data_IF_973756063996
#
_entry.id   IF_973756063996
#
_cell.length_a   1.000
_cell.length_b   1.000
_cell.length_c   1.000
_cell.angle_alpha   90.00
_cell.angle_beta   90.00
_cell.angle_gamma   90.00
#
_symmetry.space_group_name_H-M   'P 1'
#
loop_
_entity.id
_entity.type
_entity.pdbx_description
1 polymer ?
#
# COMPACT_ATOMS: atom_id res chain seq x y z
N UNK A 1 14.11 45.62 -12.17
CA UNK A 1 12.80 44.96 -11.39
C UNK A 1 13.84 44.16 -10.35
N UNK A 2 12.69 43.82 -9.41
CA UNK A 2 13.42 42.98 -8.50
C UNK A 2 13.76 41.66 -9.12
N UNK A 3 14.40 40.83 -9.15
CA UNK A 3 14.44 39.03 -9.16
C UNK A 3 13.66 38.55 -8.64
N UNK A 4 12.53 37.37 -9.82
CA UNK A 4 11.19 36.85 -9.40
C UNK A 4 11.20 35.46 -9.58
N UNK A 5 10.87 34.85 -8.24
CA UNK A 5 10.96 33.12 -8.44
C UNK A 5 9.70 32.91 -8.25
N UNK A 6 9.10 32.04 -9.18
CA UNK A 6 7.32 31.15 -8.90
C UNK A 6 7.54 29.61 -8.67
N UNK A 7 6.93 28.93 -8.21
CA UNK A 7 7.09 27.87 -8.09
C UNK A 7 5.49 27.12 -9.33
N UNK A 8 6.09 26.41 -10.18
CA UNK A 8 4.80 26.05 -11.39
C UNK A 8 3.88 25.26 -10.68
N UNK A 9 3.28 25.27 -10.40
CA UNK A 9 2.16 24.49 -10.30
C UNK A 9 1.22 24.48 -11.18
N UNK A 10 1.48 23.02 -11.76
CA UNK A 10 0.63 22.83 -13.18
C UNK A 10 -0.53 21.73 -11.88
N UNK A 11 -1.73 21.42 -12.66
CA UNK A 11 -3.07 20.88 -11.94
C UNK A 11 -2.50 19.57 -11.60
N UNK A 12 -2.26 18.93 -10.60
CA UNK A 12 -1.91 17.82 -9.95
C UNK A 12 -2.73 16.55 -10.11
N UNK A 13 -3.84 16.96 -11.09
CA UNK A 13 -4.67 15.63 -11.56
C UNK A 13 -4.23 14.14 -12.13
N UNK A 14 -3.03 14.88 -12.80
CA UNK A 14 -2.65 13.61 -13.66
C UNK A 14 -2.34 12.66 -13.08
N UNK A 15 -1.42 13.03 -11.43
CA UNK A 15 -0.87 12.18 -11.18
C UNK A 15 -1.28 10.95 -9.78
N UNK A 16 -1.14 9.71 -10.14
CA UNK A 16 -1.74 8.49 -9.15
C UNK A 16 -1.61 9.12 -7.35
N UNK A 17 -2.49 8.83 -7.04
CA UNK A 17 -2.70 9.25 -5.14
C UNK A 17 -1.29 8.84 -4.32
N UNK A 18 -0.40 7.51 -5.04
CA UNK A 18 0.23 7.41 -4.22
C UNK A 18 1.58 8.40 -4.95
N UNK A 19 1.99 8.68 -6.09
CA UNK A 19 2.78 10.17 -6.98
C UNK A 19 2.44 11.10 -6.09
N UNK A 20 1.06 11.65 -6.28
CA UNK A 20 0.54 12.74 -5.60
C UNK A 20 1.28 12.67 -3.93
N UNK A 21 0.92 11.67 -3.21
CA UNK A 21 1.48 11.66 -2.10
C UNK A 21 3.30 11.84 -1.68
N UNK A 22 3.71 10.91 -2.86
CA UNK A 22 5.49 11.17 -2.30
C UNK A 22 5.58 12.59 -3.08
N UNK A 23 4.97 13.32 -3.63
CA UNK A 23 5.40 14.86 -4.21
C UNK A 23 5.09 15.11 -2.75
N UNK A 24 3.85 15.54 -1.97
CA UNK A 24 3.63 16.40 -0.95
C UNK A 24 4.31 16.09 0.11
N UNK A 25 5.42 15.39 0.43
CA UNK A 25 5.91 14.34 1.23
C UNK A 25 6.87 15.42 1.02
N UNK A 26 7.83 15.65 -0.41
CA UNK A 26 9.09 15.85 -0.45
C UNK A 26 9.08 17.58 -0.69
N UNK A 27 7.72 17.88 -1.24
CA UNK A 27 7.61 19.58 -0.39
C UNK A 27 8.11 19.76 0.62
N UNK A 28 6.81 18.81 1.64
CA UNK A 28 7.03 19.13 2.91
C UNK A 28 8.78 19.24 3.63
N UNK A 29 9.43 17.94 3.23
CA UNK A 29 10.63 17.61 3.54
C UNK A 29 11.59 18.78 3.54
N UNK A 30 11.23 19.85 2.40
CA UNK A 30 12.01 20.86 1.52
C UNK A 30 11.79 22.03 2.25
N UNK A 31 10.73 22.38 2.76
CA UNK A 31 10.16 23.53 3.99
C UNK A 31 10.02 23.44 5.28
N UNK A 32 9.91 22.20 5.34
CA UNK A 32 9.64 22.02 7.33
C UNK A 32 10.56 22.52 8.62
N UNK A 33 12.01 22.79 7.69
CA UNK A 33 13.28 23.47 8.43
C UNK A 33 13.23 24.99 8.43
N UNK A 34 12.33 25.50 7.31
CA UNK A 34 12.29 27.02 7.39
C UNK A 34 12.24 27.66 8.71
N UNK A 35 12.34 29.12 9.26
CA UNK A 35 11.37 29.22 10.22
C UNK A 35 9.85 29.97 9.64
N UNK A 36 9.00 29.53 10.31
CA UNK A 36 7.60 29.71 9.30
C UNK A 36 7.01 31.21 9.08
N UNK A 37 7.85 31.66 10.65
CA UNK A 37 7.42 33.69 10.20
C UNK A 37 8.04 34.24 9.29
N UNK A 38 9.47 33.79 8.84
CA UNK A 38 10.25 34.09 7.28
C UNK A 38 9.15 34.10 6.04
N UNK A 39 8.42 33.32 6.40
CA UNK A 39 7.68 32.99 4.88
C UNK A 39 5.57 33.34 5.65
N UNK A 40 5.45 34.14 6.50
CA UNK A 40 4.30 34.68 6.91
C UNK A 40 3.44 33.56 7.45
N UNK A 41 3.94 32.86 7.74
CA UNK A 41 3.17 31.13 8.37
C UNK A 41 3.51 31.34 10.20
N UNK A 42 2.98 30.31 10.71
CA UNK A 42 2.74 30.27 12.11
C UNK A 42 3.18 28.51 11.73
N UNK A 43 4.15 28.10 13.64
CA UNK A 43 4.02 26.77 13.94
C UNK A 43 3.12 25.64 13.54
N UNK A 44 2.08 26.14 14.16
CA UNK A 44 0.69 25.21 13.56
C UNK A 44 0.57 25.53 12.50
N UNK A 45 0.64 26.34 11.27
CA UNK A 45 -0.14 26.09 9.86
C UNK A 45 1.06 24.82 9.19
N UNK A 46 2.87 24.51 9.79
CA UNK A 46 3.22 23.60 9.61
C UNK A 46 2.98 22.15 10.21
N UNK A 47 2.15 22.38 11.08
CA UNK A 47 1.56 20.83 11.98
C UNK A 47 0.32 20.40 11.10
N UNK A 48 -0.34 21.62 10.69
CA UNK A 48 -1.75 21.32 9.69
C UNK A 48 -1.24 20.75 8.66
N UNK A 49 -0.27 21.50 8.06
CA UNK A 49 0.09 20.65 6.66
C UNK A 49 0.56 19.13 6.67
N UNK A 50 1.65 18.98 7.93
CA UNK A 50 2.07 17.91 8.36
C UNK A 50 1.19 16.78 8.53
N UNK A 51 0.13 16.93 9.11
CA UNK A 51 -1.19 16.16 9.31
C UNK A 51 -1.70 16.38 8.38
N UNK A 52 -1.79 16.53 6.91
CA UNK A 52 -3.06 16.46 5.62
C UNK A 52 -2.30 15.65 4.99
N UNK A 53 -0.65 15.93 4.97
CA UNK A 53 0.48 15.57 4.27
C UNK A 53 0.70 13.96 4.10
N UNK A 54 0.35 13.27 5.80
CA UNK A 54 0.62 11.94 6.46
C UNK A 54 -1.13 11.61 6.32
N UNK A 55 -1.77 11.79 6.13
CA UNK A 55 -3.13 11.95 6.25
C UNK A 55 -3.50 10.79 4.68
N UNK A 56 -2.53 12.05 3.27
CA UNK A 56 -2.70 11.65 1.91
C UNK A 56 -2.14 10.54 1.53
N UNK A 57 -0.69 10.08 2.40
CA UNK A 57 -0.03 9.37 2.48
C UNK A 57 -0.35 7.91 3.05
N UNK A 58 -1.19 7.78 3.75
CA UNK A 58 -1.99 6.75 4.61
C UNK A 58 -3.28 6.65 3.94
N UNK A 59 -3.77 7.26 3.17
CA UNK A 59 -4.98 7.06 2.29
C UNK A 59 -4.53 6.76 0.73
N UNK A 60 -3.01 7.15 0.37
CA UNK A 60 -2.39 6.38 -0.64
C UNK A 60 -1.62 5.04 -0.82
N UNK A 61 -1.56 4.61 0.89
CA UNK A 61 -1.16 3.15 0.94
C UNK A 61 -2.02 2.15 1.03
N UNK A 62 -2.11 1.59 -0.10
CA UNK A 62 -3.34 0.31 -0.09
C UNK A 62 -2.12 -0.76 0.06
N UNK A 63 -2.18 -1.78 1.44
CA UNK A 63 -2.18 -2.94 1.74
C UNK A 63 -3.56 -3.82 1.29
N UNK A 64 -3.47 -4.56 0.20
CA UNK A 64 -3.93 -5.62 -0.29
C UNK A 64 -4.71 -6.40 1.26
N UNK A 65 -6.04 -6.05 1.75
CA UNK A 65 -6.39 -7.26 2.72
C UNK A 65 -6.04 -8.77 2.55
N UNK A 66 -6.44 -8.96 1.58
CA UNK A 66 -5.82 -10.35 0.71
C UNK A 66 -4.51 -10.57 1.27
N UNK A 67 -3.60 -9.67 0.69
CA UNK A 67 -2.36 -10.66 0.69
C UNK A 67 -2.04 -10.04 2.36
N UNK A 68 -2.27 -9.36 3.38
CA UNK A 68 -1.91 -9.64 5.22
C UNK A 68 -2.60 -11.01 5.56
N UNK A 69 -4.29 -10.82 4.70
CA UNK A 69 -4.85 -12.39 5.30
C UNK A 69 -3.55 -13.63 4.70
N UNK A 70 -3.35 -13.64 3.88
CA UNK A 70 -2.72 -14.58 3.39
C UNK A 70 -1.27 -15.33 4.13
N UNK A 71 -0.73 -13.90 4.08
CA UNK A 71 0.74 -13.49 5.51
C UNK A 71 0.62 -13.93 6.62
N UNK A 72 -1.10 -13.78 7.00
CA UNK A 72 -0.80 -14.01 8.45
C UNK A 72 -1.22 -15.91 8.57
N UNK A 73 -2.18 -15.90 7.41
CA UNK A 73 -2.20 -17.58 7.85
C UNK A 73 -0.68 -18.46 7.28
N UNK A 74 0.55 -18.22 6.76
CA UNK A 74 1.52 -18.41 6.56
C UNK A 74 2.41 -18.47 7.55
N UNK A 75 2.15 -17.17 8.44
CA UNK A 75 3.17 -17.05 9.41
C UNK A 75 2.56 -17.99 10.86
N UNK A 76 1.28 -18.07 10.90
CA UNK A 76 0.61 -18.83 11.63
C UNK A 76 0.97 -20.67 11.71
N UNK A 77 0.96 -21.04 10.11
CA UNK A 77 1.59 -22.13 10.18
C UNK A 77 2.74 -22.66 9.88
N UNK A 78 3.98 -21.77 9.60
CA UNK A 78 5.67 -21.61 10.57
C UNK A 78 5.54 -21.56 11.93
N UNK A 79 4.11 -21.04 12.73
CA UNK A 79 4.67 -20.80 14.24
C UNK A 79 4.01 -21.92 14.88
N UNK A 80 3.05 -23.01 14.17
CA UNK A 80 2.30 -24.20 14.13
C UNK A 80 3.81 -25.25 14.11
N UNK A 81 4.38 -25.33 12.99
CA UNK A 81 5.34 -26.03 12.54
C UNK A 81 6.59 -25.79 13.60
N UNK A 82 6.99 -24.45 13.84
CA UNK A 82 8.03 -24.49 15.18
C UNK A 82 7.65 -25.35 16.29
N UNK A 83 6.65 -25.00 16.92
CA UNK A 83 6.24 -25.63 18.46
C UNK A 83 5.95 -26.58 18.30
N UNK A 84 5.29 -27.19 16.77
CA UNK A 84 5.68 -28.65 16.77
C UNK A 84 6.85 -29.45 16.93
N UNK A 85 7.68 -28.95 16.43
CA UNK A 85 9.43 -29.61 16.24
C UNK A 85 10.05 -29.16 17.67
N UNK A 86 9.67 -28.18 18.12
CA UNK A 86 10.14 -27.71 19.75
C UNK A 86 9.94 -28.91 20.22
N UNK A 87 8.52 -29.30 20.61
CA UNK A 87 7.67 -30.16 21.76
C UNK A 87 7.85 -31.58 21.29
N UNK A 88 8.31 -31.65 20.28
CA UNK A 88 8.80 -33.13 19.45
C UNK A 88 10.09 -33.57 20.02
N UNK A 89 10.73 -32.54 20.14
CA UNK A 89 12.39 -32.84 20.57
C UNK A 89 12.80 -32.70 21.87
N UNK A 90 11.76 -31.95 22.67
CA UNK A 90 11.77 -31.80 24.46
C UNK A 90 11.51 -33.23 24.14
N UNK A 91 10.11 -34.04 24.33
CA UNK A 91 9.63 -35.18 24.16
C UNK A 91 10.65 -36.58 24.23
N UNK A 92 11.39 -35.86 23.06
CA UNK A 92 12.03 -37.09 22.26
C UNK A 92 13.60 -37.37 23.42
N UNK A 93 14.17 -36.18 23.55
CA UNK A 93 15.09 -36.14 24.83
C UNK A 93 14.45 -36.40 25.96
N UNK A 94 13.05 -36.38 26.58
CA UNK A 94 13.16 -37.18 27.40
C UNK A 94 12.75 -38.43 27.62
N UNK A 95 13.19 -38.67 26.62
CA UNK A 95 13.15 -40.48 26.49
C UNK A 95 14.55 -40.83 25.85
N UNK A 96 15.10 -40.13 25.96
CA UNK A 96 16.95 -40.40 25.42
C UNK A 96 17.61 -41.57 26.77
N UNK A 97 18.35 -42.45 25.87
CA UNK A 97 18.98 -43.28 26.72
C UNK A 97 20.19 -42.28 26.77
N UNK A 98 20.76 -41.00 26.66
CA UNK A 98 21.48 -40.47 27.47
C UNK A 98 21.33 -39.37 27.75
N UNK A 99 21.87 -39.64 29.19
CA UNK A 99 21.58 -39.29 30.37
C UNK A 99 21.17 -37.55 30.31
N UNK A 100 22.19 -37.12 30.00
CA UNK A 100 22.29 -35.56 30.23
C UNK A 100 21.17 -34.99 29.48
N UNK A 101 20.88 -35.74 28.06
CA UNK A 101 20.01 -35.33 27.32
C UNK A 101 18.70 -35.64 27.83
N UNK A 102 18.21 -36.78 28.39
CA UNK A 102 16.79 -37.15 29.27
C UNK A 102 16.89 -36.51 30.50
N UNK A 103 17.65 -35.94 31.42
CA UNK A 103 17.83 -34.68 32.05
C UNK A 103 17.27 -33.42 31.69
N UNK A 104 17.67 -32.71 30.20
CA UNK A 104 17.75 -31.68 30.41
C UNK A 104 16.23 -31.83 28.80
N UNK A 105 15.99 -33.15 28.61
CA UNK A 105 14.52 -33.18 28.13
C UNK A 105 13.08 -33.35 29.07
N UNK A 106 13.01 -34.15 30.46
CA UNK A 106 12.78 -34.08 31.86
C UNK A 106 12.46 -32.47 32.22
N UNK A 107 13.46 -31.58 32.24
CA UNK A 107 13.33 -30.45 32.69
C UNK A 107 12.50 -29.55 31.94
N UNK A 108 12.24 -29.37 30.42
CA UNK A 108 11.18 -28.58 29.76
C UNK A 108 10.18 -29.34 29.60
N UNK A 109 9.88 -30.68 29.47
CA UNK A 109 8.17 -31.58 29.83
C UNK A 109 7.28 -30.70 30.35
N UNK A 110 7.33 -30.68 31.78
CA UNK A 110 6.42 -29.81 32.21
C UNK A 110 5.82 -28.54 31.71
N UNK A 111 6.75 -27.58 31.31
CA UNK A 111 6.58 -26.29 30.62
C UNK A 111 6.06 -26.91 29.23
N UNK A 112 6.23 -27.87 28.10
CA UNK A 112 5.50 -27.98 27.12
C UNK A 112 4.39 -28.81 26.97
N UNK A 113 4.32 -29.47 28.07
CA UNK A 113 2.60 -30.21 28.94
C UNK A 113 1.84 -29.17 29.04
N UNK A 114 2.07 -27.99 29.31
CA UNK A 114 1.27 -26.75 30.08
C UNK A 114 0.57 -26.14 28.63
N UNK A 115 1.31 -26.41 27.53
CA UNK A 115 1.31 -25.67 26.40
C UNK A 115 0.75 -26.69 25.57
N UNK A 116 0.21 -27.64 25.47
CA UNK A 116 -0.02 -29.10 24.67
C UNK A 116 -0.82 -28.56 23.65
N UNK A 117 -2.11 -27.98 23.67
CA UNK A 117 -3.27 -27.69 22.61
C UNK A 117 -2.33 -26.72 22.09
N UNK A 118 -1.35 -26.03 21.87
CA UNK A 118 -0.77 -24.65 21.47
C UNK A 118 -1.52 -24.54 19.61
N UNK A 119 -0.93 -25.84 19.28
CA UNK A 119 -0.67 -26.01 17.82
C UNK A 119 -2.42 -26.20 17.23
N UNK A 120 -3.30 -26.09 18.22
CA UNK A 120 -4.71 -26.45 17.95
C UNK A 120 -5.56 -25.16 18.20
N UNK A 121 -4.45 -24.04 18.86
CA UNK A 121 -5.18 -22.98 19.18
C UNK A 121 -5.59 -22.12 18.18
N UNK A 122 -6.79 -20.98 18.21
CA UNK A 122 -6.78 -20.09 17.31
C UNK A 122 -5.97 -19.26 17.45
N UNK A 123 -5.15 -18.56 15.94
CA UNK A 123 -4.55 -17.65 15.88
C UNK A 123 -4.22 -16.51 17.26
N UNK A 124 -5.19 -16.18 17.81
CA UNK A 124 -4.95 -15.15 19.02
C UNK A 124 -4.45 -15.83 20.46
N UNK A 125 -5.36 -16.79 20.83
CA UNK A 125 -4.81 -17.49 21.66
C UNK A 125 -3.02 -18.21 21.57
N UNK A 126 -3.08 -18.73 20.73
CA UNK A 126 -1.85 -18.94 19.85
C UNK A 126 -0.48 -17.89 20.34
N UNK A 127 -0.99 -16.80 19.99
CA UNK A 127 -0.30 -15.86 20.52
C UNK A 127 0.05 -15.40 21.68
N UNK A 128 -0.79 -15.58 22.59
CA UNK A 128 -0.79 -15.13 24.07
C UNK A 128 0.43 -16.37 24.73
N UNK A 129 -0.20 -17.85 24.28
CA UNK A 129 0.29 -18.51 24.62
C UNK A 129 1.79 -18.87 24.56
N UNK A 130 2.29 -18.94 22.62
CA UNK A 130 3.48 -18.63 22.70
C UNK A 130 4.74 -17.52 23.40
N UNK A 131 3.82 -16.23 23.65
CA UNK A 131 4.70 -15.10 24.50
C UNK A 131 4.42 -16.00 26.05
N UNK A 132 3.37 -16.22 26.79
CA UNK A 132 3.70 -17.49 27.80
C UNK A 132 4.54 -18.01 28.08
N UNK A 133 4.93 -19.37 26.83
CA UNK A 133 5.51 -20.62 27.17
C UNK A 133 7.12 -20.04 26.86
N UNK A 134 7.37 -18.68 25.73
CA UNK A 134 8.80 -17.92 25.98
C UNK A 134 9.15 -17.94 27.34
N UNK A 135 8.27 -16.91 28.02
CA UNK A 135 8.06 -16.52 29.37
C UNK A 135 8.68 -17.72 30.31
N UNK A 136 8.21 -18.61 30.39
CA UNK A 136 8.22 -20.02 31.09
C UNK A 136 9.86 -20.71 30.57
N UNK A 137 10.34 -20.54 29.04
CA UNK A 137 11.35 -21.13 28.60
C UNK A 137 12.77 -19.92 29.27
N UNK A 138 12.19 -18.72 29.41
CA UNK A 138 13.45 -17.87 30.01
C UNK A 138 13.98 -17.97 31.10
N UNK A 139 13.56 -19.34 32.27
CA UNK A 139 13.76 -18.88 33.45
C UNK A 139 15.28 -19.83 33.24
N UNK A 140 16.19 -19.18 34.23
CA UNK A 140 17.60 -19.85 33.89
C UNK A 140 17.32 -21.26 33.87
N UNK A 141 17.13 -22.29 34.47
CA UNK A 141 16.96 -23.67 34.44
C UNK A 141 16.61 -24.09 33.22
N UNK A 142 15.41 -23.58 32.45
CA UNK A 142 14.99 -23.74 31.04
C UNK A 142 15.80 -23.58 30.19
N UNK A 143 16.55 -22.44 30.11
CA UNK A 143 17.58 -21.82 29.39
C UNK A 143 18.90 -22.43 29.25
N UNK A 144 19.44 -23.32 30.66
CA UNK A 144 20.28 -24.21 30.50
C UNK A 144 20.27 -25.46 29.81
N UNK A 145 18.65 -26.53 29.79
CA UNK A 145 18.04 -27.34 29.14
C UNK A 145 18.08 -26.99 28.22
N UNK A 146 17.44 -26.33 27.30
CA UNK A 146 17.50 -25.49 25.96
C UNK A 146 18.94 -25.37 24.84
N UNK A 147 19.79 -25.13 25.85
CA UNK A 147 21.13 -25.27 25.20
C UNK A 147 22.33 -26.54 25.07
N UNK A 148 21.53 -27.54 26.28
CA UNK A 148 22.14 -28.51 26.40
C UNK A 148 21.52 -29.37 25.19
N UNK A 149 20.20 -29.20 24.59
CA UNK A 149 19.56 -29.93 23.56
C UNK A 149 19.79 -29.10 22.52
N UNK A 150 20.27 -28.10 22.29
CA UNK A 150 20.81 -27.26 21.33
C UNK A 150 19.25 -26.57 20.12
N UNK A 151 18.39 -26.37 21.35
CA UNK A 151 17.53 -25.60 21.18
C UNK A 151 16.92 -24.23 20.73
N UNK A 152 18.57 -23.47 21.05
CA UNK A 152 18.16 -21.98 21.07
C UNK A 152 18.01 -21.43 19.96
N UNK A 153 18.58 -21.92 18.39
CA UNK A 153 17.59 -21.49 17.00
C UNK A 153 16.30 -21.45 16.99
N UNK A 154 15.27 -22.50 17.22
CA UNK A 154 14.05 -22.83 17.45
C UNK A 154 13.19 -21.78 18.40
N UNK A 155 13.87 -21.60 19.46
CA UNK A 155 13.07 -20.59 20.03
C UNK A 155 12.79 -19.21 19.59
N UNK A 156 14.45 -19.01 19.58
CA UNK A 156 14.52 -17.63 18.37
C UNK A 156 13.81 -17.74 17.05
N UNK A 157 13.65 -18.47 16.65
CA UNK A 157 12.38 -18.33 15.29
C UNK A 157 11.36 -18.56 15.52
N UNK A 158 10.90 -18.95 16.55
CA UNK A 158 9.46 -18.81 17.36
C UNK A 158 9.37 -17.52 17.44
N UNK A 159 10.33 -16.96 18.15
CA UNK A 159 10.00 -15.34 18.57
C UNK A 159 9.78 -14.66 17.45
N UNK A 160 10.67 -14.96 16.28
CA UNK A 160 11.24 -13.78 15.17
C UNK A 160 9.43 -13.85 14.45
N UNK A 161 9.11 -15.22 14.35
CA UNK A 161 8.22 -15.62 13.72
C UNK A 161 6.51 -14.66 14.39
N UNK A 162 6.59 -15.11 15.64
CA UNK A 162 5.28 -14.50 16.41
C UNK A 162 5.40 -13.08 16.69
N UNK A 163 6.17 -12.59 16.46
CA UNK A 163 6.41 -10.93 16.46
C UNK A 163 6.22 -10.33 15.09
N UNK A 164 6.70 -11.13 14.33
CA UNK A 164 6.65 -10.70 12.68
C UNK A 164 4.84 -11.13 12.64
N UNK A 165 4.11 -11.99 13.61
CA UNK A 165 2.69 -12.34 13.10
C UNK A 165 1.70 -11.52 13.65
N UNK A 166 2.32 -10.64 15.27
CA UNK A 166 1.87 -9.17 15.46
C UNK A 166 1.57 -8.02 14.83
N UNK A 167 2.37 -7.68 14.37
CA UNK A 167 3.03 -6.98 13.43
C UNK A 167 1.97 -6.22 12.06
N UNK A 168 1.53 -7.71 11.80
CA UNK A 168 0.43 -7.91 10.38
C UNK A 168 -0.49 -8.25 10.78
N UNK A 169 -1.03 -8.31 12.22
CA UNK A 169 -1.94 -8.35 12.91
C UNK A 169 -2.52 -7.07 13.35
N UNK A 170 -1.72 -6.48 13.76
CA UNK A 170 -1.48 -4.47 13.98
C UNK A 170 -1.71 -3.97 12.27
N UNK A 171 -1.36 -4.45 11.97
CA UNK A 171 -1.24 -3.73 9.97
C UNK A 171 -2.34 -3.88 9.07
N UNK A 172 -3.46 -5.11 9.64
CA UNK A 172 -4.42 -5.35 9.32
C UNK A 172 -5.74 -4.52 10.03
N UNK A 173 -5.12 -4.85 11.22
CA UNK A 173 -6.45 -4.19 11.89
C UNK A 173 -6.07 -2.48 11.87
N UNK A 174 -5.28 -1.88 11.20
CA UNK A 174 -5.19 -0.50 10.65
C UNK A 174 -5.49 0.01 9.29
N UNK A 175 -5.46 -1.50 8.93
CA UNK A 175 -6.17 -1.46 7.05
C UNK A 175 -7.71 -1.46 7.48
N UNK A 176 -8.12 -1.87 8.08
CA UNK A 176 -9.95 -2.01 8.58
C UNK A 176 -10.11 -0.39 9.41
N UNK A 177 -8.98 -0.04 10.07
CA UNK A 177 -9.59 1.25 10.32
C UNK A 177 -9.58 2.37 8.99
N UNK A 178 -8.66 2.02 8.08
CA UNK A 178 -8.24 3.16 6.97
C UNK A 178 -9.67 3.16 5.78
N UNK A 179 -10.49 2.01 6.15
CA UNK A 179 -11.89 1.50 5.58
C UNK A 179 -12.64 3.11 5.61
N UNK A 180 -12.59 3.70 6.83
CA UNK A 180 -13.24 4.68 7.46
C UNK A 180 -12.59 6.16 7.29
N UNK A 181 -11.68 5.90 6.22
CA UNK A 181 -10.48 7.24 6.05
C UNK A 181 -11.18 7.94 4.96
N UNK A 182 -11.50 9.45 4.79
CA UNK A 182 -11.79 10.24 3.66
C UNK A 182 -11.45 10.02 2.18
N UNK A 183 -12.31 10.42 1.73
CA UNK A 183 -12.19 9.47 -0.07
C UNK A 183 -10.95 10.59 -0.52
N UNK A 184 -10.21 9.55 -1.51
CA UNK A 184 -8.93 10.12 -2.03
C UNK A 184 -9.27 11.25 -2.55
N UNK A 185 -10.07 11.88 -2.88
CA UNK A 185 -10.24 12.90 -3.71
C UNK A 185 -10.44 14.15 -2.70
N UNK A 186 -11.51 13.81 -1.60
CA UNK A 186 -11.33 15.11 -0.69
C UNK A 186 -9.74 15.17 -0.15
N UNK A 187 -9.32 14.38 0.33
CA UNK A 187 -7.80 14.72 0.64
C UNK A 187 -6.67 14.95 -0.38
N UNK A 188 -7.26 14.94 -1.72
CA UNK A 188 -5.95 15.53 -2.53
C UNK A 188 -6.07 16.76 -2.82
N UNK A 189 -7.43 16.66 -2.64
CA UNK A 189 -8.43 18.21 -3.07
C UNK A 189 -7.56 19.35 -1.64
N UNK A 190 -8.10 18.72 -0.28
CA UNK A 190 -7.29 19.63 0.42
C UNK A 190 -5.81 19.94 0.70
N UNK A 191 -5.19 19.07 0.65
CA UNK A 191 -3.72 18.95 0.31
C UNK A 191 -3.38 20.16 -0.72
N UNK A 192 -4.27 20.11 -1.96
CA UNK A 192 -3.47 20.45 -2.85
C UNK A 192 -3.74 22.36 -2.40
N UNK A 193 -5.13 22.86 -1.47
CA UNK A 193 -5.15 23.83 -1.31
C UNK A 193 -4.27 24.52 -0.61
N UNK A 194 -4.07 23.85 0.46
CA UNK A 194 -2.68 23.79 1.46
C UNK A 194 -0.77 24.18 1.10
N UNK A 195 -0.84 22.89 -0.03
CA UNK A 195 0.27 23.53 -0.94
C UNK A 195 0.53 24.69 -1.60
N UNK A 196 -0.27 24.53 -2.05
CA UNK A 196 -0.82 25.70 -3.12
C UNK A 196 -0.87 27.20 -2.28
N UNK A 197 -1.41 26.99 -0.94
CA UNK A 197 -1.29 27.92 0.00
C UNK A 197 0.55 28.36 0.45
N UNK A 198 0.86 27.75 1.26
CA UNK A 198 2.60 27.65 1.65
C UNK A 198 3.36 28.03 0.24
N UNK A 199 3.53 27.35 -1.03
CA UNK A 199 3.64 27.54 -1.96
C UNK A 199 3.72 29.78 -2.49
N UNK A 200 2.42 29.92 -2.14
CA UNK A 200 2.63 31.54 -2.26
C UNK A 200 2.88 32.58 -1.40
N UNK A 201 3.11 31.74 -0.14
CA UNK A 201 3.66 32.55 0.99
C UNK A 201 4.97 32.39 0.92
N UNK A 202 5.67 31.22 0.08
CA UNK A 202 7.16 31.48 -0.30
C UNK A 202 7.58 32.42 -1.06
N UNK A 203 6.76 32.02 -2.27
CA UNK A 203 6.85 33.17 -3.57
C UNK A 203 6.90 34.45 -3.31
N UNK A 204 5.60 35.09 -2.36
CA UNK A 204 5.50 36.36 -1.78
C UNK A 204 7.10 36.84 -0.60
N UNK A 205 7.18 35.92 0.19
CA UNK A 205 8.65 36.36 0.65
C UNK A 205 9.60 36.32 0.74
N UNK A 206 9.91 35.79 -1.03
CA UNK A 206 11.11 35.34 -1.76
C UNK A 206 11.36 37.54 -2.09
N UNK A 207 10.00 38.22 -2.44
CA UNK A 207 9.93 39.51 -2.82
C UNK A 207 10.17 40.66 -1.95
N UNK A 208 9.96 39.89 -0.79
CA UNK A 208 9.79 41.25 0.38
C UNK A 208 10.87 40.51 1.22
N UNK A 209 11.65 39.67 1.13
CA UNK A 209 12.30 39.43 2.41
C UNK A 209 13.59 40.44 2.71
N UNK A 210 13.76 40.62 3.98
CA UNK A 210 14.32 41.59 4.47
C UNK A 210 15.77 41.70 4.56
N UNK A 211 16.47 40.52 4.24
CA UNK A 211 17.72 40.28 4.49
C UNK A 211 18.16 39.10 3.36
N UNK A 212 19.19 39.67 2.52
CA UNK A 212 19.72 39.02 0.91
C UNK A 212 19.91 37.35 1.65
N UNK A 213 20.42 36.81 3.11
CA UNK A 213 20.72 35.22 3.74
C UNK A 213 19.10 34.87 3.56
N UNK A 214 17.95 35.49 4.27
CA UNK A 214 16.74 34.96 3.76
C UNK A 214 16.04 34.95 2.48
N UNK A 215 16.44 35.47 1.80
CA UNK A 215 16.48 36.15 0.25
C UNK A 215 16.98 34.64 -0.55
N UNK A 216 18.44 34.56 -0.41
CA UNK A 216 18.44 33.14 -0.53
C UNK A 216 18.25 31.91 -0.63
N UNK A 217 18.04 31.61 1.06
CA UNK A 217 17.17 30.57 1.62
C UNK A 217 15.84 30.29 1.25
N UNK A 218 14.95 31.32 0.90
CA UNK A 218 13.95 30.90 0.37
C UNK A 218 14.02 30.67 -1.07
N UNK A 219 14.98 31.06 -1.93
CA UNK A 219 15.11 31.15 -3.33
C UNK A 219 15.26 29.81 -3.82
N UNK A 220 16.39 28.92 -3.06
CA UNK A 220 16.54 28.04 -2.97
C UNK A 220 16.19 27.00 -2.49
N UNK A 221 14.92 27.16 -1.60
CA UNK A 221 13.54 26.04 -1.41
C UNK A 221 12.77 26.16 -2.96
N UNK A 222 12.45 27.42 -3.22
CA UNK A 222 11.54 27.57 -4.19
C UNK A 222 12.22 26.30 -5.21
N UNK A 223 13.59 26.59 -5.85
CA UNK A 223 14.06 25.64 -6.90
C UNK A 223 13.89 24.54 -6.53
N UNK A 224 14.31 23.81 -4.76
CA UNK A 224 14.31 22.78 -4.86
C UNK A 224 12.73 21.97 -5.09
N UNK A 225 11.75 23.16 -4.98
CA UNK A 225 10.46 22.36 -4.94
C UNK A 225 10.16 22.58 -6.73
N UNK A 226 10.54 23.31 -6.93
CA UNK A 226 10.49 23.28 -8.89
C UNK A 226 11.38 21.69 -9.50
N UNK A 227 12.24 21.56 -8.76
CA UNK A 227 12.57 20.06 -9.28
C UNK A 227 11.89 19.03 -9.05
N UNK A 228 10.93 18.81 -7.52
CA UNK A 228 10.85 17.83 -6.79
C UNK A 228 8.99 17.95 -7.93
N UNK A 229 8.52 19.29 -8.31
CA UNK A 229 7.51 19.02 -9.31
C UNK A 229 7.92 18.17 -10.73
N UNK A 230 9.24 18.76 -11.69
CA UNK A 230 9.27 18.84 -12.13
C UNK A 230 10.27 17.23 -12.31
N UNK A 231 10.72 16.39 -11.96
CA UNK A 231 10.83 14.88 -11.57
C UNK A 231 9.61 14.00 -11.11
N UNK A 232 8.36 14.89 -10.74
CA UNK A 232 7.03 14.19 -9.96
C UNK A 232 6.80 13.92 -11.58
N UNK A 233 6.06 14.60 -12.29
CA UNK A 233 6.04 14.77 -13.83
C UNK A 233 6.95 14.08 -14.55
N UNK A 234 8.17 13.90 -14.79
CA UNK A 234 9.26 13.12 -15.62
C UNK A 234 8.63 11.16 -15.06
N UNK A 235 8.10 11.38 -13.92
CA UNK A 235 8.13 9.55 -13.80
C UNK A 235 7.06 9.11 -13.88
N UNK A 236 6.15 10.37 -13.83
CA UNK A 236 4.51 10.16 -14.53
C UNK A 236 4.60 9.45 -16.10
N UNK A 237 5.20 10.44 -16.34
CA UNK A 237 5.51 10.35 -18.41
C UNK A 237 5.85 8.93 -18.67
N UNK A 238 7.14 8.35 -17.69
CA UNK A 238 8.01 7.40 -17.71
C UNK A 238 6.84 6.30 -17.26
N UNK A 239 5.97 6.22 -16.30
CA UNK A 239 5.24 5.56 -16.06
C UNK A 239 4.22 4.84 -17.08
N UNK A 240 3.70 6.04 -17.99
CA UNK A 240 2.44 6.10 -18.68
C UNK A 240 3.47 5.54 -20.18
N UNK A 241 4.56 6.15 -20.33
CA UNK A 241 5.53 4.96 -21.49
C UNK A 241 5.33 3.92 -21.65
N UNK A 242 5.78 3.47 -20.00
CA UNK A 242 6.14 2.10 -19.84
C UNK A 242 4.43 1.44 -19.73
N UNK A 243 3.42 1.58 -19.67
CA UNK A 243 2.64 1.44 -19.75
C UNK A 243 1.88 1.25 -21.39
N UNK A 244 2.06 1.97 -22.21
CA UNK A 244 2.18 2.30 -23.53
C UNK A 244 3.11 0.78 -24.53
N UNK A 245 4.04 0.38 -23.65
CA UNK A 245 5.07 -0.23 -24.25
C UNK A 245 4.82 -1.86 -23.37
N UNK A 246 4.51 -2.08 -23.19
CA UNK A 246 3.98 -3.92 -22.29
C UNK A 246 3.99 -4.40 -24.03
N UNK A 247 4.37 -5.35 -24.11
CA UNK A 247 4.98 -6.18 -25.24
C UNK A 247 3.83 -6.62 -25.88
N UNK A 248 3.92 -6.41 -27.30
CA UNK A 248 2.74 -7.24 -27.92
C UNK A 248 2.46 -8.18 -28.10
N UNK A 249 1.83 -8.88 -27.63
CA UNK A 249 1.85 -10.88 -27.34
C UNK A 249 2.33 -11.25 -28.70
N UNK A 250 3.19 -12.16 -28.52
CA UNK A 250 3.82 -12.85 -29.86
C UNK A 250 2.78 -13.69 -30.14
N UNK A 251 2.51 -13.84 -32.03
CA UNK A 251 1.31 -14.35 -32.49
C UNK A 251 1.22 -15.86 -32.39
N UNK A 252 -0.13 -16.08 -32.08
CA UNK A 252 -0.57 -17.43 -31.58
C UNK A 252 -0.04 -18.43 -32.56
N UNK A 253 0.93 -19.24 -32.19
CA UNK A 253 0.81 -20.88 -32.94
C UNK A 253 0.02 -21.31 -32.61
N UNK A 254 -0.44 -22.55 -33.02
CA UNK A 254 -1.44 -23.53 -33.12
C UNK A 254 -1.07 -24.13 -31.96
N UNK A 255 -2.40 -24.85 -30.84
CA UNK A 255 -2.80 -26.19 -30.45
C UNK A 255 -2.55 -26.01 -28.85
N UNK A 256 -3.72 -26.56 -27.75
CA UNK A 256 -3.65 -26.91 -26.65
C UNK A 256 -4.64 -26.48 -25.85
N UNK A 257 -5.80 -27.62 -25.94
CA UNK A 257 -7.07 -27.30 -25.15
C UNK A 257 -6.73 -27.13 -23.34
N UNK A 258 -6.13 -25.98 -22.75
CA UNK A 258 -7.02 -26.15 -21.32
C UNK A 258 -8.27 -25.57 -20.67
N UNK A 259 -9.45 -25.75 -20.02
CA UNK A 259 -10.51 -24.55 -19.18
C UNK A 259 -10.07 -23.85 -18.66
N UNK A 260 -10.61 -22.73 -19.28
CA UNK A 260 -10.31 -21.45 -18.54
C UNK A 260 -11.29 -21.26 -17.51
N UNK A 261 -10.81 -20.75 -16.74
CA UNK A 261 -11.62 -19.96 -14.92
C UNK A 261 -11.95 -18.16 -15.69
N UNK A 262 -12.67 -17.62 -15.08
CA UNK A 262 -12.56 -16.12 -15.22
C UNK A 262 -11.66 -15.69 -14.13
N UNK A 263 -11.18 -14.90 -14.67
CA UNK A 263 -10.35 -13.83 -14.15
C UNK A 263 -10.36 -12.93 -15.06
N UNK A 264 -10.95 -11.75 -14.73
CA UNK A 264 -11.13 -10.06 -15.47
C UNK A 264 -11.82 -10.39 -16.70
N UNK A 265 -12.71 -10.17 -17.64
CA UNK A 265 -13.12 -9.79 -18.45
C UNK A 265 -11.88 -8.81 -19.11
N UNK A 266 -11.33 -9.10 -20.11
CA UNK A 266 -10.86 -8.10 -20.94
C UNK A 266 -11.44 -7.25 -21.90
N UNK A 267 -11.75 -6.39 -21.95
CA UNK A 267 -12.27 -5.09 -23.00
C UNK A 267 -11.85 -6.30 -24.26
N UNK A 268 -12.67 -6.32 -24.98
CA UNK A 268 -13.33 -6.70 -26.60
C UNK A 268 -11.88 -6.26 -27.34
N UNK A 269 -11.43 -7.13 -28.31
CA UNK A 269 -10.44 -6.28 -29.34
C UNK A 269 -10.49 -5.11 -29.99
N UNK A 270 -11.95 -5.12 -30.94
CA UNK A 270 -12.21 -4.25 -31.65
C UNK A 270 -13.36 -2.90 -30.97
N UNK A 271 -13.51 -3.24 -29.12
CA UNK A 271 -13.79 -2.57 -28.70
C UNK A 271 -13.65 -0.76 -28.66
N UNK A 272 -12.96 -0.62 -29.14
CA UNK A 272 -12.27 1.06 -29.80
C UNK A 272 -13.07 1.36 -31.27
N UNK A 273 -13.64 0.44 -31.76
CA UNK A 273 -14.35 0.56 -32.96
C UNK A 273 -15.78 0.49 -32.63
N UNK A 274 -15.88 -0.31 -31.93
CA UNK A 274 -17.49 -0.26 -31.52
C UNK A 274 -18.06 0.66 -30.61
N UNK A 275 -16.91 1.16 -29.92
CA UNK A 275 -17.43 3.08 -29.54
C UNK A 275 -17.23 4.12 -30.91
N UNK A 276 -16.25 3.79 -31.73
CA UNK A 276 -16.78 5.04 -32.78
C UNK A 276 -17.96 4.52 -33.26
N UNK A 277 -18.05 3.59 -33.94
CA UNK A 277 -19.20 3.34 -34.11
C UNK A 277 -20.84 3.50 -33.51
N UNK A 278 -20.57 3.09 -32.31
CA UNK A 278 -21.04 4.03 -31.21
C UNK A 278 -21.70 4.96 -31.09
N UNK A 279 -20.82 5.92 -30.86
CA UNK A 279 -21.22 7.17 -30.79
C UNK A 279 -21.16 7.80 -32.40
N UNK A 280 -21.32 7.40 -33.56
CA UNK A 280 -21.68 7.75 -34.65
C UNK A 280 -23.37 7.34 -34.36
N UNK A 281 -23.66 6.34 -34.53
CA UNK A 281 -24.70 5.91 -34.25
C UNK A 281 -25.83 6.82 -33.30
N UNK A 282 -25.35 7.33 -32.31
CA UNK A 282 -26.41 8.07 -31.10
C UNK A 282 -25.52 9.54 -31.38
N UNK A 283 -25.29 10.06 -32.59
CA UNK A 283 -24.66 11.60 -32.43
C UNK A 283 -23.97 12.48 -31.95
N UNK A 284 -22.90 11.10 -31.11
CA UNK A 284 -22.02 11.74 -30.19
C UNK A 284 -21.31 12.47 -30.69
N UNK A 285 -20.02 13.45 -29.67
CA UNK A 285 -18.65 13.97 -31.19
C UNK A 285 -17.85 13.01 -30.54
N UNK A 286 -16.83 12.54 -31.70
CA UNK A 286 -16.19 11.48 -31.46
C UNK A 286 -15.08 11.60 -30.40
N UNK A 287 -15.02 10.76 -30.13
CA UNK A 287 -14.18 10.32 -28.11
C UNK A 287 -14.64 11.18 -27.30
N UNK A 288 -16.09 11.39 -27.41
CA UNK A 288 -16.65 11.87 -25.96
C UNK A 288 -16.65 10.56 -24.93
N UNK A 289 -17.11 9.71 -25.26
CA UNK A 289 -17.12 8.54 -24.24
C UNK A 289 -16.13 7.88 -24.07
N UNK A 290 -15.45 7.20 -23.05
CA UNK A 290 -14.30 6.75 -22.49
C UNK A 290 -14.61 5.64 -21.88
N UNK A 291 -14.17 4.03 -22.23
CA UNK A 291 -14.42 2.98 -20.96
C UNK A 291 -13.26 3.34 -19.68
N UNK A 292 -14.36 3.27 -18.97
CA UNK A 292 -13.48 4.07 -17.56
C UNK A 292 -12.89 2.88 -16.34
N UNK A 293 -12.81 1.42 -17.09
CA UNK A 293 -12.35 -0.13 -16.66
C UNK A 293 -13.39 -0.29 -15.83
N UNK A 294 -14.09 0.49 -15.49
CA UNK A 294 -15.56 -0.77 -14.72
C UNK A 294 -16.59 -1.91 -15.41
N UNK A 295 -16.47 -2.94 -15.14
CA UNK A 295 -17.23 -3.90 -15.38
C UNK A 295 -18.34 -4.50 -14.43
N UNK A 296 -19.70 -4.20 -15.05
CA UNK A 296 -20.18 -5.18 -14.14
C UNK A 296 -21.01 -6.54 -14.68
N UNK A 297 -21.38 -7.60 -13.87
CA UNK A 297 -21.77 -8.95 -14.70
C UNK A 297 -23.37 -9.07 -13.76
N UNK A 298 -24.51 -8.91 -14.82
CA UNK A 298 -26.23 -8.76 -14.72
C UNK A 298 -26.30 -9.90 -15.34
N UNK A 299 -26.88 -10.73 -14.63
CA UNK A 299 -27.89 -11.65 -15.38
C UNK A 299 -27.47 -12.80 -16.81
N UNK A 300 -25.75 -13.19 -16.00
CA UNK A 300 -25.15 -13.34 -16.99
C UNK A 300 -24.71 -12.67 -18.42
N UNK A 301 -24.82 -11.52 -18.69
CA UNK A 301 -24.40 -10.57 -19.49
C UNK A 301 -23.80 -9.05 -18.88
N UNK A 302 -22.52 -9.08 -19.73
CA UNK A 302 -21.46 -8.26 -19.20
C UNK A 302 -21.53 -6.83 -19.65
N UNK A 303 -21.21 -5.90 -19.18
CA UNK A 303 -21.87 -4.45 -19.09
C UNK A 303 -20.56 -4.09 -18.30
N UNK A 304 -20.13 -2.72 -19.82
CA UNK A 304 -19.10 -1.99 -19.70
C UNK A 304 -19.29 -0.79 -19.28
N UNK A 305 -18.73 0.32 -18.58
CA UNK A 305 -18.85 1.58 -18.23
C UNK A 305 -18.46 2.69 -18.80
N UNK A 306 -18.94 3.69 -19.84
CA UNK A 306 -18.44 4.46 -20.25
C UNK A 306 -18.70 5.97 -19.71
N UNK A 307 -17.94 7.05 -19.52
CA UNK A 307 -17.72 8.21 -19.08
C UNK A 307 -17.41 9.23 -19.89
N UNK A 308 -18.57 10.33 -19.80
CA UNK A 308 -18.40 11.16 -20.58
C UNK A 308 -17.49 12.23 -19.90
N UNK A 309 -16.70 12.61 -19.91
CA UNK A 309 -15.87 13.91 -19.07
C UNK A 309 -16.06 15.41 -18.84
N UNK A 310 -16.79 15.62 -20.35
CA UNK A 310 -17.42 17.13 -20.05
C UNK A 310 -19.03 17.08 -19.07
N UNK A 311 -19.68 15.66 -19.69
CA UNK A 311 -20.84 16.17 -19.12
C UNK A 311 -21.03 15.43 -17.44
N UNK A 312 -20.10 14.99 -17.01
CA UNK A 312 -19.97 13.91 -16.18
C UNK A 312 -20.90 13.47 -15.69
N UNK A 313 -21.46 12.65 -17.02
CA UNK A 313 -22.27 11.17 -17.25
C UNK A 313 -20.99 10.10 -16.79
N UNK A 314 -22.29 8.63 -16.72
CA UNK A 314 -22.08 7.53 -17.08
C UNK A 314 -22.82 6.67 -17.38
N UNK A 315 -22.51 5.88 -18.64
CA UNK A 315 -23.48 5.00 -19.08
C UNK A 315 -23.12 4.06 -19.31
N UNK A 316 -23.62 2.62 -19.01
CA UNK A 316 -23.18 1.12 -19.19
C UNK A 316 -24.21 0.27 -20.17
N UNK A 317 -23.17 -0.15 -20.88
CA UNK A 317 -22.88 -1.02 -22.58
C UNK A 317 -22.86 -1.82 -22.38
N UNK A 318 -23.44 -2.96 -23.27
CA UNK A 318 -23.15 -4.18 -23.25
C UNK A 318 -22.67 -4.68 -24.45
N UNK A 319 -21.96 -5.80 -24.85
CA UNK A 319 -22.13 -5.52 -26.65
C UNK A 319 -22.32 -6.48 -27.12
N UNK A 320 -23.38 -6.45 -28.12
CA UNK A 320 -24.90 -7.42 -28.67
C UNK A 320 -23.97 -7.24 -30.73
N UNK A 321 -24.05 -8.39 -30.87
CA UNK A 321 -23.80 -8.53 -32.49
C UNK A 321 -22.50 -7.72 -33.07
N UNK A 322 -21.02 -7.40 -32.03
CA UNK A 322 -20.25 -6.76 -32.50
C UNK A 322 -20.81 -5.29 -32.42
N UNK A 323 -21.73 -4.54 -31.79
CA UNK A 323 -21.85 -3.23 -31.27
C UNK A 323 -21.91 -2.77 -29.67
N UNK A 324 -21.89 -2.03 -29.44
CA UNK A 324 -22.85 -1.50 -28.00
C UNK A 324 -23.72 -1.28 -28.18
N UNK A 325 -24.38 -1.85 -26.95
CA UNK A 325 -25.54 -1.56 -26.94
C UNK A 325 -26.16 -0.84 -25.38
N UNK A 326 -26.64 0.63 -25.21
CA UNK A 326 -27.25 0.89 -23.93
C UNK A 326 -28.14 -0.19 -22.92
N UNK A 327 -27.52 -0.24 -21.49
CA UNK A 327 -28.19 -0.43 -20.87
C UNK A 327 -29.82 -0.33 -21.09
N UNK A 328 -30.72 -0.98 -20.82
CA UNK A 328 -32.21 -0.55 -21.12
C UNK A 328 -32.85 -0.25 -19.67
#
# INVERSE_FOLDING_TARGET
MRDYKIIGIRTYSVLTLGLHADMQMRIYAAVKDLDPTKIFLTVDDFKKWKEAVDLESDVARVVKKSVLSETMAQKDEKRTKIVRSLFSEIRVAGKSPIEEREAAGKQLIPIVNTYHRLVKENMGEKTAHIEGMMRDLSTKTAQKALEALKLKKLTEMLEEVNTGFKKVREDRAEETTKAKLPSSDTVRAANNVLVQNICKHLEAAYLVAATDEDKALIGQTIDKINLIIKETLIMMKERRSQLVKKPKKPKPGKGGNKKWKPSNPLLPKNFEEMLKKFEEKNNFAPGTWVHDGITEEKDGVMYFSLYNAATKETIFVKVENSELVKRS
#
